data_IF_377381542796
#
_entry.id   IF_377381542796
#
_cell.length_a   1.000
_cell.length_b   1.000
_cell.length_c   1.000
_cell.angle_alpha   90.00
_cell.angle_beta   90.00
_cell.angle_gamma   90.00
#
_symmetry.space_group_name_H-M   'P 1'
#
loop_
_entity.id
_entity.type
_entity.pdbx_description
1 polymer ?
#
# COMPACT_ATOMS: atom_id res chain seq x y z
N UNK A 1 23.62 -2.44 -0.18
CA UNK A 1 22.84 -2.35 -1.51
C UNK A 1 22.20 -1.09 -0.94
N UNK A 2 22.01 0.10 -2.45
CA UNK A 2 21.89 0.83 -2.66
C UNK A 2 20.49 0.97 -2.98
N UNK A 3 20.03 1.83 -2.53
CA UNK A 3 18.27 2.32 -2.34
C UNK A 3 17.82 3.27 -3.64
N UNK A 4 17.01 2.98 -4.12
CA UNK A 4 16.20 3.86 -5.01
C UNK A 4 14.89 4.25 -4.34
N UNK A 5 13.87 5.52 -4.70
CA UNK A 5 13.07 6.22 -4.22
C UNK A 5 12.17 6.75 -5.36
N UNK A 6 10.61 5.90 -5.29
CA UNK A 6 10.16 5.97 -6.27
C UNK A 6 8.27 6.60 -5.04
N UNK A 7 7.90 7.28 -6.42
CA UNK A 7 6.48 7.44 -5.59
C UNK A 7 5.42 7.01 -6.60
N UNK A 8 4.30 6.49 -5.75
CA UNK A 8 3.57 5.49 -6.51
C UNK A 8 2.09 6.46 -6.39
N UNK A 9 1.67 6.48 -7.87
CA UNK A 9 0.36 7.42 -8.21
C UNK A 9 -0.22 6.35 -9.01
N UNK A 10 -1.05 6.01 -8.49
CA UNK A 10 -2.73 5.57 -9.74
C UNK A 10 -1.92 4.33 -10.12
N UNK A 11 -1.25 3.38 -9.43
CA UNK A 11 -0.78 2.00 -10.35
C UNK A 11 0.00 2.29 -10.80
N UNK A 12 1.27 3.30 -10.53
CA UNK A 12 2.45 3.11 -11.54
C UNK A 12 3.70 3.85 -10.39
N UNK A 13 5.03 3.45 -10.65
CA UNK A 13 5.94 3.98 -9.79
C UNK A 13 7.15 5.29 -11.04
N UNK A 14 7.08 6.32 -10.29
CA UNK A 14 7.69 7.70 -10.61
C UNK A 14 9.19 7.15 -9.74
N UNK A 15 10.35 7.01 -10.71
CA UNK A 15 11.75 7.01 -9.69
C UNK A 15 12.05 8.19 -9.50
N UNK A 16 12.02 9.05 -7.90
CA UNK A 16 12.34 10.55 -7.74
C UNK A 16 14.01 10.32 -7.51
N UNK A 17 14.37 9.30 -7.15
CA UNK A 17 16.36 8.96 -6.54
C UNK A 17 16.72 7.88 -6.97
N UNK A 18 17.63 8.08 -7.50
CA UNK A 18 18.63 6.86 -8.09
C UNK A 18 19.39 6.24 -7.07
N UNK A 19 20.13 5.58 -7.39
CA UNK A 19 20.51 4.00 -6.43
C UNK A 19 22.18 5.49 -5.79
N UNK A 20 22.10 6.48 -6.47
CA UNK A 20 23.53 7.40 -5.91
C UNK A 20 23.15 8.05 -5.77
N UNK A 21 21.57 8.63 -4.74
CA UNK A 21 20.92 9.34 -4.09
C UNK A 21 20.73 10.55 -5.14
N UNK A 22 20.94 10.22 -6.09
CA UNK A 22 20.48 11.88 -7.04
C UNK A 22 19.50 11.72 -7.34
N UNK A 23 18.29 13.43 -6.93
CA UNK A 23 17.45 13.66 -7.84
C UNK A 23 16.70 13.21 -8.91
N UNK A 24 15.72 12.84 -9.57
CA UNK A 24 15.56 12.72 -10.68
C UNK A 24 14.23 13.78 -10.65
N UNK A 25 14.53 15.14 -11.52
CA UNK A 25 13.51 16.22 -11.62
C UNK A 25 12.16 15.36 -12.50
N UNK A 26 12.40 14.83 -13.62
CA UNK A 26 11.83 13.98 -14.41
C UNK A 26 10.54 13.51 -13.84
N UNK A 27 11.12 12.35 -13.36
CA UNK A 27 10.18 11.37 -12.40
C UNK A 27 9.06 12.14 -11.24
N UNK A 28 9.96 13.08 -10.12
CA UNK A 28 9.00 13.77 -9.61
C UNK A 28 7.72 14.57 -10.74
N UNK A 29 8.10 15.50 -11.57
CA UNK A 29 7.29 16.02 -12.21
C UNK A 29 6.48 15.31 -13.03
N UNK A 30 6.70 13.87 -13.49
CA UNK A 30 5.71 12.81 -14.20
C UNK A 30 4.87 12.84 -13.07
N UNK A 31 5.28 12.47 -11.85
CA UNK A 31 4.37 12.16 -10.47
C UNK A 31 3.43 13.16 -10.47
N UNK A 32 3.81 14.07 -10.54
CA UNK A 32 2.89 15.49 -10.76
C UNK A 32 1.93 15.66 -10.94
N UNK A 33 2.10 15.42 -12.63
CA UNK A 33 1.05 15.51 -13.48
C UNK A 33 0.18 13.81 -13.59
N UNK A 34 0.80 12.82 -13.26
CA UNK A 34 -0.25 11.67 -12.75
C UNK A 34 -0.87 12.25 -11.82
N UNK A 35 -0.65 12.90 -10.46
CA UNK A 35 -2.01 12.71 -9.41
C UNK A 35 -2.83 13.93 -9.80
N UNK A 36 -2.85 14.91 -10.73
CA UNK A 36 -3.57 15.57 -11.21
C UNK A 36 -4.76 14.73 -11.62
N UNK A 37 -6.24 15.43 -11.64
CA UNK A 37 -7.05 14.92 -12.32
C UNK A 37 -7.15 15.26 -13.67
N UNK A 38 -8.20 14.83 -14.49
CA UNK A 38 -8.83 14.62 -15.86
C UNK A 38 -8.75 16.06 -16.23
N UNK A 39 -9.70 16.66 -15.47
CA UNK A 39 -10.23 18.03 -15.46
C UNK A 39 -9.25 19.30 -15.33
N UNK A 40 -8.36 19.32 -14.38
CA UNK A 40 -6.76 19.57 -14.43
C UNK A 40 -6.10 19.86 -15.23
N UNK A 41 -6.16 18.66 -15.91
CA UNK A 41 -5.06 18.25 -16.98
C UNK A 41 -5.44 19.17 -18.38
N UNK A 42 -7.27 19.04 -18.54
CA UNK A 42 -7.31 19.26 -19.24
C UNK A 42 -7.68 20.94 -19.30
N UNK A 43 -7.73 21.57 -18.61
CA UNK A 43 -7.60 23.12 -18.13
C UNK A 43 -6.14 23.77 -18.24
N UNK A 44 -5.07 22.57 -18.21
CA UNK A 44 -3.37 23.34 -18.36
C UNK A 44 -3.57 23.01 -19.86
N UNK A 45 -3.94 21.87 -20.33
CA UNK A 45 -3.92 22.27 -21.73
C UNK A 45 -4.27 23.38 -23.13
N UNK A 46 -5.55 23.51 -22.17
CA UNK A 46 -6.63 24.84 -22.85
C UNK A 46 -5.57 25.62 -22.50
N UNK A 47 -4.97 26.03 -21.05
CA UNK A 47 -4.02 27.45 -21.19
C UNK A 47 -2.69 27.24 -22.04
N UNK A 48 -2.23 26.22 -22.02
CA UNK A 48 -1.28 26.35 -22.76
C UNK A 48 -1.35 26.67 -23.91
N UNK A 49 -2.39 26.20 -24.89
CA UNK A 49 -3.06 26.79 -26.28
C UNK A 49 -3.85 27.97 -26.01
N UNK A 50 -3.49 29.14 -24.97
CA UNK A 50 -4.18 30.07 -25.08
C UNK A 50 -5.62 30.68 -24.94
N UNK A 51 -6.77 29.70 -24.83
CA UNK A 51 -8.05 29.24 -24.47
C UNK A 51 -8.05 29.70 -22.91
N UNK A 52 -8.87 31.07 -23.02
CA UNK A 52 -8.84 30.85 -21.59
C UNK A 52 -10.43 30.63 -21.03
N UNK A 53 -10.35 30.10 -19.51
CA UNK A 53 -11.21 29.24 -18.77
C UNK A 53 -11.51 29.95 -17.71
N UNK A 54 -12.59 29.35 -16.86
CA UNK A 54 -12.59 29.40 -15.41
C UNK A 54 -11.45 27.99 -15.06
N UNK A 55 -10.90 28.12 -14.32
CA UNK A 55 -9.89 27.05 -13.89
C UNK A 55 -11.18 25.89 -12.79
N UNK A 56 -10.98 25.05 -13.23
CA UNK A 56 -12.29 24.16 -12.24
C UNK A 56 -11.64 24.38 -10.90
N UNK A 57 -13.03 23.93 -10.20
CA UNK A 57 -12.76 24.43 -8.88
C UNK A 57 -11.85 23.11 -8.31
N UNK A 58 -10.94 23.62 -7.36
CA UNK A 58 -10.33 23.07 -6.67
C UNK A 58 -10.94 22.42 -6.08
N UNK A 59 -11.12 21.42 -6.23
CA UNK A 59 -11.89 20.04 -4.87
C UNK A 59 -10.58 20.70 -3.93
N UNK A 60 -11.64 21.55 -2.78
CA UNK A 60 -10.90 21.84 -1.57
C UNK A 60 -10.79 20.22 -1.37
N UNK A 61 -9.61 20.12 -1.04
CA UNK A 61 -9.46 18.35 -0.23
C UNK A 61 -10.06 18.75 0.81
N UNK A 62 -11.95 17.90 0.93
CA UNK A 62 -12.54 18.07 2.23
C UNK A 62 -10.93 17.33 3.26
N UNK A 63 -10.72 18.41 3.62
CA UNK A 63 -9.72 18.19 4.54
C UNK A 63 -10.41 17.00 5.92
N UNK A 64 -9.98 16.00 5.64
CA UNK A 64 -10.72 14.82 5.95
C UNK A 64 -11.41 13.66 5.90
N UNK A 65 -12.24 13.86 4.29
CA UNK A 65 -12.18 12.56 3.31
C UNK A 65 -11.04 12.00 3.08
N UNK A 66 -11.19 11.18 4.08
CA UNK A 66 -10.13 9.74 3.90
C UNK A 66 -10.54 8.58 3.04
N UNK A 67 -10.09 8.68 2.11
CA UNK A 67 -9.82 8.05 0.90
C UNK A 67 -9.32 6.02 1.28
N UNK A 68 -10.16 5.55 2.22
CA UNK A 68 -9.40 4.66 2.48
C UNK A 68 -8.01 3.83 1.28
N UNK A 69 -6.36 3.92 1.78
CA UNK A 69 -6.07 3.44 1.09
C UNK A 69 -6.14 1.83 0.31
N UNK A 70 -6.59 1.75 -1.08
CA UNK A 70 -7.09 0.46 -2.06
C UNK A 70 -5.20 -0.60 -1.51
N UNK A 71 -5.03 -0.90 -0.95
CA UNK A 71 -4.06 -1.37 -0.57
C UNK A 71 -3.56 -2.87 -0.88
N UNK A 72 -4.81 -3.36 -1.85
CA UNK A 72 -4.85 -4.92 -2.24
C UNK A 72 -4.40 -4.87 -3.69
N UNK A 73 -4.88 -3.38 -3.85
CA UNK A 73 -3.78 -2.82 -5.90
C UNK A 73 -3.16 -2.88 -5.71
N UNK A 74 -1.80 -1.96 -4.61
CA UNK A 74 -0.75 -1.88 -4.52
C UNK A 74 0.28 -2.98 -4.18
N UNK A 75 -0.60 -3.82 -3.42
CA UNK A 75 0.51 -5.12 -2.90
C UNK A 75 -0.26 -6.02 -4.18
N UNK A 76 -0.61 -6.60 -5.15
CA UNK A 76 -1.21 -6.72 -6.69
C UNK A 76 -0.05 -6.61 -7.72
N UNK A 77 0.26 -4.98 -7.73
CA UNK A 77 1.09 -4.40 -8.34
C UNK A 77 2.46 -4.74 -7.48
N UNK A 78 2.79 -4.88 -6.26
CA UNK A 78 4.01 -5.32 -5.91
C UNK A 78 4.37 -6.72 -6.24
N UNK A 79 3.31 -7.29 -6.26
CA UNK A 79 3.30 -9.28 -6.44
C UNK A 79 4.03 -9.32 -8.04
N UNK A 80 3.13 -8.57 -8.63
CA UNK A 80 3.38 -8.70 -10.30
C UNK A 80 4.34 -8.12 -11.05
N UNK A 81 5.03 -7.66 -10.27
CA UNK A 81 6.37 -6.92 -9.92
C UNK A 81 7.87 -7.78 -9.47
N UNK A 82 7.39 -8.83 -8.80
CA UNK A 82 8.21 -9.33 -8.20
C UNK A 82 8.79 -8.64 -6.43
N UNK A 83 8.30 -8.22 -6.05
CA UNK A 83 8.78 -6.92 -4.87
C UNK A 83 8.07 -7.73 -3.69
N UNK A 84 7.76 -8.56 -3.67
CA UNK A 84 7.13 -9.20 -2.17
C UNK A 84 8.89 -9.76 -1.65
N UNK A 85 9.04 -9.60 -0.62
CA UNK A 85 8.08 -9.12 0.94
C UNK A 85 8.23 -7.61 1.03
N UNK A 86 7.44 -7.25 1.22
CA UNK A 86 7.07 -5.55 1.57
C UNK A 86 6.61 -5.48 3.12
N UNK A 87 7.21 -4.33 3.71
CA UNK A 87 7.00 -3.98 4.77
C UNK A 87 6.42 -2.61 4.69
N UNK A 88 5.15 -2.09 5.72
CA UNK A 88 4.12 -1.01 5.37
C UNK A 88 4.53 -0.15 6.65
N UNK A 89 4.98 0.93 6.74
CA UNK A 89 5.27 1.64 7.99
C UNK A 89 3.78 2.49 7.84
N UNK A 90 2.85 2.06 9.38
CA UNK A 90 1.26 2.87 9.51
C UNK A 90 1.63 3.71 10.67
N UNK A 91 1.85 5.06 11.09
CA UNK A 91 2.01 5.49 12.48
C UNK A 91 0.51 5.36 12.97
N UNK A 92 -0.62 4.52 12.97
CA UNK A 92 -1.27 4.47 14.15
C UNK A 92 -1.45 3.00 13.79
N UNK A 93 -1.66 2.12 15.24
CA UNK A 93 -1.96 0.75 15.91
C UNK A 93 -3.86 0.73 14.95
N UNK A 94 -4.99 1.39 15.45
CA UNK A 94 -5.62 1.15 15.13
C UNK A 94 -5.77 1.53 13.55
N UNK A 95 -5.20 1.83 12.99
CA UNK A 95 -5.00 2.20 11.15
C UNK A 95 -4.18 0.65 10.53
N UNK A 96 -3.11 0.18 11.08
CA UNK A 96 -2.77 -1.01 10.79
C UNK A 96 -3.53 -2.60 10.96
N UNK A 97 -4.71 -2.06 11.81
CA UNK A 97 -5.12 -3.31 12.21
C UNK A 97 -6.78 -3.18 11.11
N UNK A 98 -6.92 -1.97 10.26
CA UNK A 98 -8.46 -1.43 9.57
C UNK A 98 -7.64 -2.07 8.36
N UNK A 99 -6.58 -1.65 8.23
CA UNK A 99 -5.64 -2.07 6.81
C UNK A 99 -5.50 -3.52 7.03
N UNK A 100 -4.85 -4.10 7.80
CA UNK A 100 -4.90 -6.01 7.28
C UNK A 100 -6.47 -6.44 7.77
N UNK A 101 -7.33 -5.68 8.18
CA UNK A 101 -8.87 -6.41 7.94
C UNK A 101 -9.44 -6.26 6.99
N UNK A 102 -8.94 -5.23 5.82
CA UNK A 102 -9.32 -5.04 4.52
C UNK A 102 -9.12 -5.49 3.24
N UNK A 103 -7.57 -6.58 4.07
CA UNK A 103 -7.03 -7.66 3.11
C UNK A 103 -7.61 -9.11 3.32
N UNK A 104 -9.02 -9.29 3.72
CA UNK A 104 -9.37 -10.39 3.53
C UNK A 104 -9.76 -11.56 2.80
N UNK A 105 -9.40 -11.21 1.29
CA UNK A 105 -9.58 -11.74 0.13
C UNK A 105 -7.70 -12.22 -0.46
N UNK A 106 -7.02 -11.39 0.31
CA UNK A 106 -5.46 -11.59 -0.42
C UNK A 106 -4.92 -12.51 0.15
N UNK A 107 -4.29 -13.54 -0.11
CA UNK A 107 -3.17 -14.73 0.23
C UNK A 107 -2.22 -14.85 -0.48
N UNK A 108 -1.21 -14.47 -0.05
CA UNK A 108 0.47 -14.69 0.00
C UNK A 108 0.97 -16.12 0.04
N UNK A 109 0.71 -16.66 0.95
CA UNK A 109 0.94 -17.98 1.10
C UNK A 109 0.82 -18.93 0.26
N UNK A 110 2.01 -20.07 -0.40
CA UNK A 110 0.85 -20.83 -1.31
C UNK A 110 0.76 -21.92 -0.44
N UNK A 111 -0.09 -22.96 -0.59
CA UNK A 111 -0.79 -24.44 0.32
C UNK A 111 -0.03 -24.71 0.94
N UNK A 112 1.65 -25.11 0.58
CA UNK A 112 2.63 -25.63 1.67
C UNK A 112 2.81 -24.80 2.48
N UNK A 113 3.29 -23.87 2.32
CA UNK A 113 3.80 -22.28 3.21
C UNK A 113 3.03 -22.34 4.20
N UNK A 114 1.51 -22.07 3.79
CA UNK A 114 0.32 -22.44 5.13
C UNK A 114 0.49 -23.24 6.29
N UNK A 115 0.79 -24.78 5.31
CA UNK A 115 1.14 -25.61 6.60
C UNK A 115 2.00 -25.59 7.54
N UNK A 116 3.32 -25.11 6.70
CA UNK A 116 4.66 -24.72 7.10
C UNK A 116 4.52 -24.10 8.38
N UNK A 117 3.40 -22.47 8.04
CA UNK A 117 2.86 -21.56 9.22
C UNK A 117 2.24 -22.14 10.30
N UNK A 118 1.51 -22.58 9.79
CA UNK A 118 0.28 -23.33 11.02
C UNK A 118 1.06 -24.15 11.42
N UNK A 119 1.84 -25.13 11.46
CA UNK A 119 2.85 -26.21 12.60
C UNK A 119 3.77 -25.12 13.37
N UNK A 120 4.53 -23.96 12.90
CA UNK A 120 4.94 -23.04 13.49
C UNK A 120 4.25 -22.40 14.49
N UNK A 121 2.94 -21.80 13.90
CA UNK A 121 2.18 -21.57 15.05
C UNK A 121 1.90 -22.50 16.04
N UNK A 122 1.10 -23.56 15.92
CA UNK A 122 0.83 -24.36 16.87
C UNK A 122 1.81 -24.55 18.13
N UNK A 123 3.46 -25.30 17.17
CA UNK A 123 4.05 -25.38 18.27
C UNK A 123 4.75 -24.25 19.28
N UNK A 124 4.22 -23.22 18.67
CA UNK A 124 4.73 -21.72 19.25
C UNK A 124 3.99 -21.31 20.42
N UNK A 125 2.32 -21.68 20.26
CA UNK A 125 1.63 -21.40 21.26
C UNK A 125 1.20 -22.24 22.21
N UNK A 126 2.47 -24.02 21.91
CA UNK A 126 1.94 -24.66 22.80
C UNK A 126 2.17 -24.82 24.53
N UNK A 127 2.98 -23.94 24.44
CA UNK A 127 3.37 -23.18 25.57
C UNK A 127 2.86 -22.36 26.45
N UNK A 128 1.26 -22.17 26.09
CA UNK A 128 0.26 -20.99 26.54
C UNK A 128 -0.77 -22.18 27.27
N UNK A 129 -1.76 -21.57 28.28
CA UNK A 129 -2.65 -21.96 28.63
C UNK A 129 -3.71 -22.49 27.42
N UNK A 130 -4.60 -22.98 27.55
CA UNK A 130 -5.96 -23.39 26.85
C UNK A 130 -6.59 -22.20 26.16
N UNK A 131 -6.80 -21.51 27.45
CA UNK A 131 -7.50 -20.18 27.53
C UNK A 131 -6.74 -19.10 26.70
N UNK A 132 -5.64 -19.24 27.07
CA UNK A 132 -4.57 -18.63 26.00
C UNK A 132 -4.89 -17.97 24.82
N UNK A 133 -4.57 -19.81 24.15
CA UNK A 133 -4.65 -20.08 22.59
C UNK A 133 -6.48 -19.76 22.03
N UNK A 134 -7.05 -18.73 22.61
CA UNK A 134 -8.00 -19.14 21.91
C UNK A 134 -8.85 -17.31 21.81
N UNK A 135 -7.45 -16.58 22.62
CA UNK A 135 -7.99 -15.30 22.44
C UNK A 135 -8.43 -14.64 21.24
N UNK A 136 -8.85 -13.82 20.90
CA UNK A 136 -9.24 -13.23 19.55
C UNK A 136 -8.30 -12.70 19.16
N UNK A 137 -7.40 -11.98 19.83
CA UNK A 137 -6.28 -11.34 19.46
C UNK A 137 -5.03 -13.26 18.55
N UNK A 138 -5.21 -13.83 19.22
CA UNK A 138 -4.28 -14.96 18.75
C UNK A 138 -5.30 -15.49 17.62
N UNK A 139 -6.04 -15.73 17.48
CA UNK A 139 -7.37 -15.89 16.68
C UNK A 139 -6.99 -15.17 15.40
N UNK A 140 -7.16 -14.12 15.25
CA UNK A 140 -6.70 -12.97 14.56
C UNK A 140 -4.88 -12.87 13.90
N UNK A 141 -4.33 -13.11 14.53
CA UNK A 141 -2.51 -13.89 14.37
C UNK A 141 -2.32 -14.30 13.19
N UNK A 142 -3.31 -15.66 13.71
CA UNK A 142 -3.16 -17.02 13.10
C UNK A 142 -4.11 -16.69 11.76
N UNK A 143 -4.76 -16.17 11.57
CA UNK A 143 -5.33 -15.96 10.44
C UNK A 143 -4.37 -15.08 9.35
N UNK A 144 -4.08 -13.96 10.08
CA UNK A 144 -3.36 -12.96 9.16
C UNK A 144 -1.53 -13.82 8.78
N UNK A 145 -1.18 -14.34 9.61
CA UNK A 145 0.00 -15.24 9.31
C UNK A 145 -0.16 -16.26 8.21
N UNK A 146 -1.32 -16.92 8.41
CA UNK A 146 -1.64 -18.12 7.39
C UNK A 146 -1.71 -17.24 5.82
N UNK A 147 -2.30 -16.60 5.62
CA UNK A 147 -1.98 -15.65 4.36
C UNK A 147 -0.96 -14.95 4.37
N UNK A 148 0.05 -14.71 5.02
CA UNK A 148 1.04 -13.92 4.91
C UNK A 148 1.16 -12.60 5.02
N UNK A 149 0.64 -12.04 5.96
CA UNK A 149 0.40 -10.84 7.00
C UNK A 149 0.64 -10.61 7.91
N UNK A 150 1.41 -9.68 8.33
CA UNK A 150 1.57 -9.28 9.75
C UNK A 150 1.55 -7.90 10.04
N UNK A 151 1.05 -7.96 11.39
CA UNK A 151 0.63 -6.59 12.23
C UNK A 151 1.62 -6.39 13.75
#
# INVERSE_FOLDING_TARGET
>A
VPLEHFLYVKKDLFKVFDSNSKFLEKGHSAAKLASKSKKEREFEEAKAKGIQGKPPPKQQSVRGKYVPPQWRAMLDFLKEKDFLPVIVFTFSRVKCEEYSASLTSLDLNAAREKSEVHIFIERSLSRLSPADRVLPQIVRLRDLLSRGIGV
#
